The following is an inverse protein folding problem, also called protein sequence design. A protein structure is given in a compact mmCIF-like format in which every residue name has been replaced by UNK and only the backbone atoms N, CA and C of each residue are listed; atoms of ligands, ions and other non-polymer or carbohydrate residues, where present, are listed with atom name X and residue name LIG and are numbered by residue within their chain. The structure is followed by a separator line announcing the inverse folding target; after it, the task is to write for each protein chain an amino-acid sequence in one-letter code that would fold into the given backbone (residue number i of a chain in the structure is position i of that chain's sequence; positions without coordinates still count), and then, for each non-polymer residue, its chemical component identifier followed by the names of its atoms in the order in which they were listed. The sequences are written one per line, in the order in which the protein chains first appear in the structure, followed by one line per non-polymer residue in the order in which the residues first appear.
data_IF_824461511948
#
_entry.id   IF_824461511948
#
_cell.length_a   1.000
_cell.length_b   1.000
_cell.length_c   1.000
_cell.angle_alpha   90.00
_cell.angle_beta   90.00
_cell.angle_gamma   90.00
#
_symmetry.space_group_name_H-M   'P 1'
#
loop_
_entity.id
_entity.type
_entity.pdbx_description
1 polymer ?
#
# COMPACT_ATOMS: atom_id res chain seq x y z
N UNK A 1 11.09 2.45 5.35
CA UNK A 1 12.31 2.81 5.32
C UNK A 1 13.13 3.99 5.23
N UNK A 2 11.95 5.31 4.31
CA UNK A 2 11.98 6.25 4.55
C UNK A 2 11.48 6.98 5.57
N UNK A 3 10.39 6.74 6.44
CA UNK A 3 10.20 7.04 7.51
C UNK A 3 10.35 7.27 8.50
N UNK A 4 11.69 5.77 8.97
CA UNK A 4 12.27 5.44 9.80
C UNK A 4 13.70 6.17 9.92
N UNK A 5 14.50 6.36 8.64
CA UNK A 5 15.52 7.24 8.82
C UNK A 5 15.37 8.54 8.73
N UNK A 6 14.40 9.68 7.78
CA UNK A 6 14.24 10.90 8.07
C UNK A 6 13.48 11.22 9.22
N UNK A 7 12.45 10.52 9.67
CA UNK A 7 11.04 10.68 10.25
C UNK A 7 10.26 12.11 10.57
N UNK A 8 10.40 12.42 8.85
CA UNK A 8 9.44 12.94 8.31
C UNK A 8 8.05 12.47 8.08
N UNK A 9 7.20 13.40 8.66
CA UNK A 9 5.63 12.80 8.56
C UNK A 9 5.19 12.56 6.82
N UNK A 10 5.69 13.44 6.20
CA UNK A 10 4.91 12.91 4.99
C UNK A 10 5.95 11.56 4.31
N UNK A 11 6.50 10.92 5.17
CA UNK A 11 7.21 9.56 4.87
C UNK A 11 5.81 8.61 5.61
N UNK A 12 5.90 9.09 6.38
CA UNK A 12 4.71 7.84 7.28
C UNK A 12 3.86 7.53 6.37
N UNK A 13 3.71 6.11 6.27
CA UNK A 13 2.93 5.49 5.62
C UNK A 13 1.27 5.68 5.67
N UNK A 14 0.52 6.09 4.75
CA UNK A 14 -0.84 6.08 4.95
C UNK A 14 -1.71 4.64 5.96
N UNK A 15 -2.27 4.83 6.35
CA UNK A 15 -3.32 4.02 7.74
C UNK A 15 -4.14 3.04 6.36
N UNK A 16 -4.40 3.54 5.34
CA UNK A 16 -5.41 2.68 3.85
C UNK A 16 -4.36 1.84 3.31
N UNK A 17 -2.61 1.96 3.45
CA UNK A 17 -1.67 1.06 2.24
C UNK A 17 -1.52 0.23 3.23
N UNK A 18 -1.31 0.08 4.91
CA UNK A 18 -0.83 -1.15 5.80
C UNK A 18 -2.12 -1.54 5.71
N UNK A 19 -3.30 -1.45 6.06
CA UNK A 19 -4.77 -2.42 5.49
C UNK A 19 -4.66 -3.20 4.27
N UNK A 20 -4.93 -2.48 3.37
CA UNK A 20 -4.81 -3.66 1.93
C UNK A 20 -3.57 -3.63 1.91
N UNK A 21 -2.10 -3.57 2.50
CA UNK A 21 -1.29 -5.30 2.19
C UNK A 21 -1.55 -6.15 3.36
N UNK A 22 -2.03 -5.79 4.62
CA UNK A 22 -2.56 -7.08 5.49
C UNK A 22 -3.78 -7.50 4.77
N UNK A 23 -4.65 -7.05 4.04
CA UNK A 23 -5.52 -8.20 3.01
C UNK A 23 -5.11 -8.69 1.58
N UNK A 24 -3.48 -8.58 1.74
CA UNK A 24 -3.09 -9.49 0.19
C UNK A 24 -3.48 -8.21 -1.13
N UNK A 25 -3.62 -7.29 -0.98
CA UNK A 25 -4.44 -6.19 -2.27
C UNK A 25 -2.82 -5.28 -2.39
N UNK A 26 -1.95 -6.14 -3.13
CA UNK A 26 -0.99 -5.51 -3.25
C UNK A 26 -0.79 -4.98 -5.04
N UNK A 27 -1.77 -4.74 -5.71
CA UNK A 27 -2.10 -4.18 -7.13
C UNK A 27 -2.19 -5.32 -7.99
N UNK A 28 -2.22 -5.07 -9.20
CA UNK A 28 -1.80 -5.73 -10.74
C UNK A 28 -1.53 -7.92 -10.22
N UNK A 29 -0.25 -7.63 -9.39
CA UNK A 29 0.40 -8.58 -8.98
C UNK A 29 -0.83 -9.73 -7.99
N UNK A 30 -1.88 -8.96 -7.75
CA UNK A 30 -2.54 -9.80 -6.82
C UNK A 30 -4.24 -9.41 -7.66
N UNK A 31 -4.35 -8.51 -8.97
CA UNK A 31 -5.32 -8.95 -8.98
C UNK A 31 -6.61 -7.89 -8.24
N UNK A 32 -5.56 -7.36 -7.64
CA UNK A 32 -6.48 -6.23 -6.72
C UNK A 32 -5.52 -5.11 -5.73
N UNK A 33 -5.91 -4.12 -5.53
CA UNK A 33 -5.07 -3.01 -4.57
C UNK A 33 -6.06 -1.77 -4.88
N UNK A 34 -5.05 -0.76 -4.57
CA UNK A 34 -6.50 0.86 -4.78
C UNK A 34 -6.98 0.79 -6.07
N UNK A 35 -7.02 -0.65 -6.93
CA UNK A 35 -8.41 -0.48 -8.00
C UNK A 35 -8.41 -2.30 -8.05
N UNK A 36 -9.23 -2.18 -8.78
CA UNK A 36 -9.81 -3.82 -8.82
C UNK A 36 -9.18 -3.59 -10.30
N UNK A 37 -7.92 -5.03 -10.69
CA UNK A 37 -7.46 -5.45 -11.74
C UNK A 37 -7.99 -6.96 -12.56
N UNK A 38 -9.31 -7.44 -11.33
CA UNK A 38 -9.48 -8.87 -12.19
C UNK A 38 -10.27 -8.69 -13.41
N UNK A 39 -10.29 -7.81 -13.75
CA UNK A 39 -11.45 -7.48 -15.37
C UNK A 39 -10.88 -7.05 -16.39
N UNK A 40 -9.27 -7.16 -16.20
CA UNK A 40 -8.57 -6.54 -17.32
C UNK A 40 -7.87 -7.85 -18.31
#
# INVERSE_FOLDING_TARGET
ELYTEFREPGFAPAPLLEHLVTAGYLGRKTGRGFRDYSRR
#
